data_IF_391079369297
#
_entry.id   IF_391079369297
#
_cell.length_a   1.000
_cell.length_b   1.000
_cell.length_c   1.000
_cell.angle_alpha   90.00
_cell.angle_beta   90.00
_cell.angle_gamma   90.00
#
_symmetry.space_group_name_H-M   'P 1'
#
loop_
_entity.id
_entity.type
_entity.pdbx_description
1 polymer ?
#
# COMPACT_ATOMS: atom_id res chain seq x y z
N UNK A 1 36.17 -8.26 -33.45
CA UNK A 1 34.95 -7.21 -33.37
C UNK A 1 33.21 -7.60 -33.61
N UNK A 2 33.64 -8.65 -34.85
CA UNK A 2 32.23 -9.55 -34.54
C UNK A 2 31.31 -9.84 -33.47
N UNK A 3 32.44 -10.75 -33.11
CA UNK A 3 32.07 -11.68 -31.97
C UNK A 3 31.54 -11.15 -30.74
N UNK A 4 32.30 -9.84 -30.00
CA UNK A 4 31.80 -8.84 -29.15
C UNK A 4 30.59 -8.37 -28.89
N UNK A 5 30.27 -7.80 -30.34
CA UNK A 5 28.56 -7.44 -30.83
C UNK A 5 27.29 -8.73 -30.95
N UNK A 6 28.26 -10.13 -30.93
CA UNK A 6 27.26 -10.80 -30.72
C UNK A 6 27.14 -11.03 -29.23
N UNK A 7 27.98 -11.38 -28.23
CA UNK A 7 27.75 -11.46 -26.91
C UNK A 7 26.79 -10.12 -26.66
N UNK A 8 27.05 -8.88 -26.72
CA UNK A 8 26.49 -7.64 -25.85
C UNK A 8 25.25 -7.66 -26.40
N UNK A 9 24.48 -8.26 -27.23
CA UNK A 9 23.04 -8.99 -27.97
C UNK A 9 22.17 -10.31 -27.39
N UNK A 10 23.18 -11.13 -26.99
CA UNK A 10 22.68 -12.04 -26.21
C UNK A 10 22.66 -11.60 -24.64
N UNK A 11 23.47 -10.56 -24.14
CA UNK A 11 23.31 -10.78 -22.55
C UNK A 11 22.20 -9.42 -22.70
N UNK A 12 22.24 -8.38 -23.43
CA UNK A 12 20.72 -7.52 -23.47
C UNK A 12 19.46 -8.51 -23.40
N UNK A 13 19.54 -9.93 -24.22
CA UNK A 13 18.15 -10.60 -24.11
C UNK A 13 17.90 -11.24 -22.90
N UNK A 14 18.88 -11.51 -22.13
CA UNK A 14 18.61 -12.00 -20.94
C UNK A 14 18.52 -11.28 -19.55
N UNK A 15 18.10 -9.55 -19.72
CA UNK A 15 17.87 -8.68 -18.93
C UNK A 15 16.24 -8.64 -19.21
N UNK A 16 15.88 -8.86 -20.20
CA UNK A 16 14.47 -8.30 -20.51
C UNK A 16 13.41 -9.49 -19.80
N UNK A 17 13.89 -10.54 -19.32
CA UNK A 17 12.89 -11.86 -18.89
C UNK A 17 12.85 -11.78 -17.37
N UNK A 18 12.74 -10.52 -16.38
CA UNK A 18 12.53 -10.80 -15.70
C UNK A 18 11.22 -9.36 -15.25
N UNK A 19 10.31 -9.74 -15.96
CA UNK A 19 9.16 -8.32 -15.71
C UNK A 19 7.71 -9.31 -15.61
N UNK A 20 7.51 -10.38 -15.05
CA UNK A 20 6.43 -11.54 -14.90
C UNK A 20 5.45 -11.18 -13.86
N UNK A 21 4.72 -9.87 -13.74
CA UNK A 21 3.48 -9.42 -13.15
C UNK A 21 3.01 -10.72 -12.23
N UNK A 22 2.78 -11.12 -11.29
CA UNK A 22 2.14 -12.09 -10.22
C UNK A 22 0.19 -11.95 -10.68
N UNK A 23 -0.34 -12.82 -11.03
CA UNK A 23 -1.48 -12.36 -11.30
C UNK A 23 -2.24 -11.95 -9.62
N UNK A 24 -3.21 -11.02 -9.83
CA UNK A 24 -3.98 -10.57 -8.59
C UNK A 24 -4.46 -12.16 -7.82
N UNK A 25 -4.98 -12.00 -6.79
CA UNK A 25 -5.88 -13.12 -6.32
C UNK A 25 -7.31 -12.44 -6.47
N UNK A 26 -8.36 -12.92 -7.04
CA UNK A 26 -9.83 -12.76 -7.29
C UNK A 26 -10.45 -13.01 -6.16
N UNK A 27 -10.45 -12.44 -5.17
CA UNK A 27 -10.78 -12.33 -4.11
C UNK A 27 -12.76 -12.03 -4.06
N UNK A 28 -13.14 -11.40 -5.13
CA UNK A 28 -14.38 -11.72 -5.20
C UNK A 28 -15.03 -12.78 -6.11
N UNK A 29 -14.35 -13.95 -6.66
CA UNK A 29 -14.81 -14.90 -7.01
C UNK A 29 -15.07 -15.52 -5.66
N UNK A 30 -14.73 -15.58 -4.57
CA UNK A 30 -14.83 -16.57 -3.54
C UNK A 30 -16.17 -15.73 -2.70
N UNK A 31 -15.50 -14.49 -1.96
CA UNK A 31 -16.58 -13.56 -1.34
C UNK A 31 -17.94 -12.71 -1.95
N UNK A 32 -18.19 -12.45 -2.95
CA UNK A 32 -19.21 -11.70 -3.51
C UNK A 32 -20.58 -12.26 -3.79
N UNK A 33 -20.34 -13.51 -3.83
CA UNK A 33 -21.74 -14.12 -3.46
C UNK A 33 -22.03 -13.97 -2.08
N UNK A 34 -21.43 -14.29 -0.60
CA UNK A 34 -22.02 -14.07 0.73
C UNK A 34 -22.28 -12.93 0.80
N UNK A 35 -21.38 -12.00 0.20
CA UNK A 35 -21.56 -10.25 0.34
C UNK A 35 -22.80 -9.51 -0.07
N UNK A 36 -22.98 -10.02 -0.95
CA UNK A 36 -24.46 -9.71 -1.90
C UNK A 36 -25.50 -9.76 -1.23
N UNK A 37 -25.31 -11.11 -0.65
CA UNK A 37 -26.97 -11.64 -0.28
C UNK A 37 -27.52 -10.59 0.51
N UNK A 38 -29.14 -10.14 0.49
CA UNK A 38 -29.77 -9.15 1.20
C UNK A 38 -30.95 -10.16 1.98
N UNK A 39 -31.11 -9.72 3.04
CA UNK A 39 -32.28 -10.26 3.82
C UNK A 39 -31.07 -11.05 5.22
N UNK A 40 -32.19 -11.72 6.17
CA UNK A 40 -31.18 -12.73 6.96
C UNK A 40 -30.11 -13.92 6.99
N UNK A 41 -30.33 -14.41 5.68
CA UNK A 41 -29.39 -15.22 4.91
C UNK A 41 -28.45 -14.63 4.47
N UNK A 42 -27.76 -13.24 4.88
CA UNK A 42 -26.76 -12.62 4.45
C UNK A 42 -25.62 -12.73 5.48
N UNK A 43 -24.76 -13.50 5.23
CA UNK A 43 -23.59 -14.13 5.67
C UNK A 43 -22.63 -12.83 5.59
N UNK A 44 -22.09 -11.79 6.72
CA UNK A 44 -21.01 -10.53 6.91
C UNK A 44 -19.79 -10.58 5.93
N UNK A 45 -19.16 -10.65 5.04
CA UNK A 45 -17.70 -10.89 5.36
C UNK A 45 -16.93 -9.98 5.42
N UNK A 46 -15.98 -9.43 6.67
CA UNK A 46 -15.27 -8.98 6.73
C UNK A 46 -13.65 -9.35 6.35
N UNK A 47 -12.92 -8.12 5.92
CA UNK A 47 -11.75 -8.41 5.87
C UNK A 47 -10.88 -8.08 7.18
N UNK A 48 -9.96 -8.55 7.76
CA UNK A 48 -9.25 -8.13 8.18
C UNK A 48 -7.48 -8.09 8.05
N UNK A 49 -7.33 -6.91 7.36
CA UNK A 49 -5.54 -6.54 6.84
C UNK A 49 -4.79 -6.90 7.31
N UNK A 50 -3.94 -7.56 6.71
CA UNK A 50 -2.63 -8.01 6.86
C UNK A 50 -1.66 -7.05 7.66
N UNK A 51 -0.03 -7.33 7.63
CA UNK A 51 0.81 -6.71 7.98
C UNK A 51 0.99 -5.04 7.90
N UNK A 52 0.33 -4.68 6.05
CA UNK A 52 0.54 -3.42 5.68
C UNK A 52 -0.62 -2.89 6.35
N UNK A 53 -1.27 -3.29 6.86
CA UNK A 53 -2.70 -2.74 7.59
C UNK A 53 -3.92 -2.35 6.57
N UNK A 54 -4.44 -1.18 7.04
CA UNK A 54 -5.16 -0.11 6.31
C UNK A 54 -4.67 1.41 5.69
N UNK A 55 -5.24 1.96 4.50
CA UNK A 55 -4.78 2.96 4.38
C UNK A 55 -5.29 3.80 5.14
N UNK A 56 -4.43 5.26 5.72
CA UNK A 56 -5.05 6.34 6.92
C UNK A 56 -5.09 7.44 6.16
N UNK A 57 -6.04 8.18 6.29
CA UNK A 57 -6.27 9.46 6.14
C UNK A 57 -6.96 10.51 6.94
N UNK A 58 -6.96 11.54 6.58
CA UNK A 58 -7.49 13.06 7.81
C UNK A 58 -8.84 12.55 7.02
N UNK A 59 -9.94 13.32 7.92
CA UNK A 59 -11.42 13.81 7.30
C UNK A 59 -10.90 14.61 6.31
N UNK A 60 -9.92 15.38 5.88
CA UNK A 60 -10.11 16.54 4.73
C UNK A 60 -9.12 15.43 3.76
N UNK A 61 -9.09 14.31 3.57
CA UNK A 61 -8.40 13.93 2.79
C UNK A 61 -6.39 13.88 2.44
N UNK A 62 -6.02 14.23 3.70
CA UNK A 62 -4.34 14.28 3.38
C UNK A 62 -4.08 12.83 3.92
N UNK A 63 -3.19 12.19 3.08
CA UNK A 63 -2.84 10.57 2.88
C UNK A 63 -1.62 10.13 4.10
N UNK A 64 -2.00 9.72 4.86
CA UNK A 64 -0.90 9.60 6.03
C UNK A 64 -0.41 8.20 6.12
N UNK A 65 -1.11 7.16 5.73
CA UNK A 65 -0.34 5.58 5.43
C UNK A 65 -0.85 5.01 3.99
N UNK A 66 0.06 4.55 3.63
CA UNK A 66 -0.25 3.44 2.36
C UNK A 66 -0.50 4.47 1.20
N UNK A 67 0.07 5.86 0.89
CA UNK A 67 0.27 6.47 -0.64
C UNK A 67 1.65 6.97 0.19
N UNK A 68 2.81 6.57 -0.98
CA UNK A 68 4.18 6.78 -0.69
C UNK A 68 4.26 7.65 -2.20
N UNK A 69 3.72 8.74 -2.43
CA UNK A 69 3.90 9.03 -3.27
C UNK A 69 3.54 10.93 -3.05
N UNK A 70 3.70 11.98 -3.98
CA UNK A 70 3.92 13.39 -3.71
C UNK A 70 2.95 13.54 -2.91
N UNK A 71 3.06 14.49 -1.77
CA UNK A 71 1.91 15.23 -1.47
C UNK A 71 0.82 14.45 -0.11
N UNK A 72 1.77 12.77 0.12
CA UNK A 72 1.60 12.18 1.17
C UNK A 72 2.09 12.47 2.64
N UNK A 73 2.35 12.44 3.47
CA UNK A 73 2.53 12.21 4.93
C UNK A 73 4.11 11.86 4.75
N UNK A 74 5.01 12.96 4.77
CA UNK A 74 6.45 12.81 4.70
C UNK A 74 7.28 13.00 6.22
N UNK A 75 7.79 11.77 6.78
CA UNK A 75 8.57 11.61 7.76
C UNK A 75 9.56 12.76 8.24
N UNK A 76 10.26 12.89 7.06
CA UNK A 76 11.50 13.76 7.55
C UNK A 76 10.92 15.38 7.39
N UNK A 77 9.64 15.52 7.00
CA UNK A 77 8.98 16.86 7.37
C UNK A 77 8.25 17.52 8.95
N UNK A 78 8.68 17.88 9.72
CA UNK A 78 8.07 18.50 10.99
C UNK A 78 6.48 18.09 10.85
N UNK A 79 5.77 18.22 9.67
CA UNK A 79 4.73 18.10 9.68
C UNK A 79 3.86 16.51 9.25
N UNK A 80 4.41 16.06 8.23
CA UNK A 80 3.99 14.68 8.06
C UNK A 80 4.80 13.84 9.17
N UNK A 81 5.81 13.68 9.66
CA UNK A 81 6.51 13.33 10.89
C UNK A 81 4.97 13.04 12.32
N UNK A 82 4.43 14.12 12.19
CA UNK A 82 3.39 14.51 13.16
C UNK A 82 1.99 13.73 13.06
N UNK A 83 2.14 13.67 11.68
CA UNK A 83 0.81 12.98 11.06
C UNK A 83 1.21 11.34 11.08
N UNK A 84 1.76 11.00 10.99
CA UNK A 84 2.65 9.37 11.46
C UNK A 84 2.33 8.97 12.09
N UNK A 85 2.92 9.84 13.62
CA UNK A 85 3.37 9.91 14.76
C UNK A 85 2.10 9.39 15.47
N UNK A 86 2.05 8.47 16.86
CA UNK A 86 0.73 8.73 17.64
C UNK A 86 0.58 10.20 18.50
N UNK A 87 0.02 10.79 18.64
CA UNK A 87 -0.72 11.77 19.73
C UNK A 87 -0.23 11.83 20.53
N UNK A 88 0.68 12.51 21.18
CA UNK A 88 1.41 12.09 22.65
C UNK A 88 1.65 13.99 22.98
N UNK A 89 1.33 14.14 24.63
CA UNK A 89 1.18 15.10 25.53
C UNK A 89 1.62 14.77 26.71
N UNK A 90 2.57 15.51 27.49
CA UNK A 90 3.45 15.71 28.53
C UNK A 90 1.80 15.50 29.56
N UNK A 91 1.96 14.92 30.61
CA UNK A 91 0.65 15.08 31.71
C UNK A 91 -1.02 14.70 30.96
N UNK A 92 -0.96 14.42 29.87
CA UNK A 92 -2.32 13.75 29.60
C UNK A 92 -2.55 12.30 29.43
N UNK A 93 -3.75 11.73 29.97
CA UNK A 93 -3.51 10.40 29.62
C UNK A 93 -4.00 9.55 28.41
N UNK A 94 -3.43 8.77 27.62
CA UNK A 94 -3.83 8.14 26.49
C UNK A 94 -4.62 8.23 26.02
N UNK A 95 -5.63 7.54 26.61
CA UNK A 95 -6.91 7.54 26.58
C UNK A 95 -7.81 8.52 25.92
N UNK A 96 -7.34 9.72 26.17
CA UNK A 96 -7.74 10.80 26.19
C UNK A 96 -7.39 11.45 24.64
N UNK A 97 -6.06 10.92 24.20
CA UNK A 97 -5.62 11.84 22.88
C UNK A 97 -6.22 10.91 21.64
N UNK A 98 -6.74 11.52 20.91
CA UNK A 98 -7.16 11.00 19.63
C UNK A 98 -6.68 12.24 18.29
N UNK A 99 -6.67 11.45 17.07
CA UNK A 99 -6.58 12.11 16.09
C UNK A 99 -7.71 12.26 15.06
N UNK A 100 -7.27 12.68 13.77
CA UNK A 100 -8.60 12.64 13.24
C UNK A 100 -7.76 11.86 12.06
N UNK A 101 -7.21 10.54 12.15
CA UNK A 101 -6.74 9.61 11.35
C UNK A 101 -7.89 8.83 10.83
N UNK A 102 -8.43 8.08 10.15
CA UNK A 102 -9.06 7.09 9.80
C UNK A 102 -8.92 6.13 8.45
N UNK A 103 -8.76 4.86 8.49
CA UNK A 103 -8.98 3.88 8.17
C UNK A 103 -9.63 4.22 7.32
N UNK A 104 -9.45 3.82 5.73
CA UNK A 104 -10.39 4.65 4.69
C UNK A 104 -10.34 2.71 3.62
N UNK A 105 -9.23 2.15 3.61
CA UNK A 105 -9.24 1.01 3.22
C UNK A 105 -8.26 -0.44 3.52
N UNK A 106 -8.29 -1.27 3.11
CA UNK A 106 -7.25 -2.12 2.83
C UNK A 106 -6.16 -1.61 2.13
N UNK A 107 -4.32 -1.67 2.33
CA UNK A 107 -3.44 -1.54 2.15
C UNK A 107 -2.79 -2.66 1.36
N UNK A 108 -3.79 -3.06 -0.10
CA UNK A 108 -3.35 -3.58 -0.88
C UNK A 108 -2.16 -3.53 -2.03
N UNK A 109 -2.08 -2.69 -2.00
CA UNK A 109 -0.81 -2.54 -3.11
C UNK A 109 -0.10 -0.76 -2.63
N UNK A 110 0.96 -1.23 -2.62
CA UNK A 110 1.82 0.22 -2.20
C UNK A 110 2.65 0.83 -3.18
N UNK A 111 2.05 2.10 -3.70
CA UNK A 111 2.46 2.74 -4.86
C UNK A 111 3.24 3.97 -4.28
N UNK A 112 4.67 3.93 -4.65
CA UNK A 112 6.14 4.95 -4.82
C UNK A 112 5.83 5.71 -6.02
N UNK A 113 6.13 6.78 -5.62
CA UNK A 113 6.68 8.24 -6.80
C UNK A 113 8.31 7.67 -6.67
N UNK A 114 9.29 7.45 -7.86
CA UNK A 114 10.08 7.11 -7.96
C UNK A 114 10.56 7.55 -9.42
N UNK A 115 12.23 8.52 -8.87
CA UNK A 115 13.08 9.08 -9.78
C UNK A 115 14.28 8.12 -10.55
N UNK A 116 13.87 7.54 -11.41
CA UNK A 116 14.70 7.18 -12.06
C UNK A 116 15.57 6.03 -11.41
N UNK A 117 15.45 5.43 -9.81
CA UNK A 117 16.25 4.70 -9.51
C UNK A 117 15.36 3.88 -8.51
N UNK A 118 14.61 3.82 -8.36
CA UNK A 118 13.94 3.13 -6.90
C UNK A 118 11.94 2.67 -7.39
N UNK A 119 11.75 1.63 -7.76
CA UNK A 119 11.01 0.99 -8.37
C UNK A 119 10.80 -0.02 -7.66
N UNK A 120 10.47 0.02 -6.10
CA UNK A 120 9.83 -1.37 -5.08
C UNK A 120 8.50 -1.11 -4.98
N UNK A 121 8.02 -2.26 -5.84
CA UNK A 121 6.48 -2.50 -5.76
C UNK A 121 6.75 -3.41 -4.77
N UNK A 122 6.28 -3.59 -2.98
CA UNK A 122 5.86 -4.31 -2.24
C UNK A 122 4.60 -4.54 -2.37
N UNK A 123 4.55 -6.22 -2.58
CA UNK A 123 3.11 -6.64 -2.76
C UNK A 123 3.30 -7.35 -1.08
N UNK A 124 2.09 -7.25 -0.50
CA UNK A 124 1.71 -7.88 0.91
C UNK A 124 0.98 -9.41 -0.16
N UNK A 125 1.49 -10.17 -0.90
CA UNK A 125 0.62 -11.53 -1.51
C UNK A 125 0.04 -12.75 0.22
N UNK A 126 -0.75 -12.91 0.69
CA UNK A 126 -1.14 -13.78 0.97
C UNK A 126 -2.00 -14.95 0.72
#
# INVERSE_FOLDING_TARGET
>A
MRTARFVSIVLMLFIASCTATPPKPNLGAIYNTAAQGIGDERTPVCVIPGILGSKLETEDGFKVWGSFTFGAADADTPKGARAIGLPMELGTPLVSLRDDVLPIEVLDVAVADVAIFRGLEFGAYV
#
